data_IF_384248038780
#
_entry.id   IF_384248038780
#
_cell.length_a   1.000
_cell.length_b   1.000
_cell.length_c   1.000
_cell.angle_alpha   90.00
_cell.angle_beta   90.00
_cell.angle_gamma   90.00
#
_symmetry.space_group_name_H-M   'P 1'
#
loop_
_entity.id
_entity.type
_entity.pdbx_description
1 polymer ?
#
# COMPACT_ATOMS: atom_id res chain seq x y z
N UNK A 1 -18.66 9.03 -23.49
CA UNK A 1 -18.25 9.72 -22.45
C UNK A 1 -18.98 9.88 -21.19
N UNK A 2 -17.95 10.61 -20.53
CA UNK A 2 -18.52 10.48 -18.67
C UNK A 2 -18.38 11.76 -18.71
N UNK A 3 -19.87 12.16 -17.77
CA UNK A 3 -20.00 13.58 -17.24
C UNK A 3 -19.91 13.51 -15.70
N UNK A 4 -19.64 14.69 -15.05
CA UNK A 4 -19.86 15.49 -14.02
C UNK A 4 -21.52 14.67 -13.05
N UNK A 5 -21.05 14.24 -11.98
CA UNK A 5 -22.18 13.91 -11.34
C UNK A 5 -22.26 12.51 -11.88
N UNK A 6 -21.53 11.59 -12.79
CA UNK A 6 -21.97 10.37 -13.38
C UNK A 6 -21.46 9.42 -12.13
N UNK A 7 -22.32 8.39 -11.80
CA UNK A 7 -21.64 7.06 -10.47
C UNK A 7 -20.65 6.43 -11.32
N UNK A 8 -19.74 6.45 -10.73
CA UNK A 8 -17.95 5.29 -11.52
C UNK A 8 -17.96 4.10 -10.38
N UNK A 9 -17.66 3.30 -11.10
CA UNK A 9 -16.99 2.37 -10.46
C UNK A 9 -15.95 2.21 -11.15
N UNK A 10 -14.30 1.45 -10.43
CA UNK A 10 -13.36 1.59 -10.27
C UNK A 10 -12.97 0.30 -9.89
N UNK A 11 -12.45 -1.06 -11.03
CA UNK A 11 -12.50 -2.59 -10.41
C UNK A 11 -10.93 -2.58 -10.87
N UNK A 12 -9.94 -2.30 -10.02
CA UNK A 12 -9.11 -2.67 -9.99
C UNK A 12 -8.45 -3.98 -10.09
N UNK A 13 -9.30 -4.92 -9.65
CA UNK A 13 -8.89 -6.57 -9.65
C UNK A 13 -8.75 -7.09 -11.59
N UNK A 14 -9.94 -6.48 -12.04
CA UNK A 14 -10.53 -6.76 -13.22
C UNK A 14 -9.77 -5.94 -14.20
N UNK A 15 -9.31 -4.55 -14.24
CA UNK A 15 -9.25 -3.47 -14.64
C UNK A 15 -10.12 -2.93 -15.41
N UNK A 16 -11.24 -2.70 -14.63
CA UNK A 16 -12.74 -2.24 -15.79
C UNK A 16 -13.28 -1.38 -14.97
N UNK A 17 -13.89 -0.14 -15.71
CA UNK A 17 -14.32 1.07 -15.17
C UNK A 17 -16.02 1.21 -15.50
N UNK A 18 -16.93 0.60 -14.42
CA UNK A 18 -18.55 1.08 -14.92
C UNK A 18 -19.05 2.10 -14.53
N UNK A 19 -19.28 2.75 -15.75
CA UNK A 19 -20.04 4.22 -16.16
C UNK A 19 -21.41 3.98 -15.88
N UNK A 20 -22.21 4.66 -14.74
CA UNK A 20 -23.76 4.95 -14.62
C UNK A 20 -24.23 3.23 -14.64
N UNK A 21 -23.26 2.56 -13.51
CA UNK A 21 -23.93 0.83 -13.09
C UNK A 21 -25.43 0.92 -13.24
N UNK A 22 -26.34 0.11 -14.38
CA UNK A 22 -27.79 -0.47 -13.55
C UNK A 22 -27.18 -0.48 -11.69
N UNK A 23 -28.57 -0.83 -11.41
CA UNK A 23 -29.18 -0.81 -9.85
C UNK A 23 -28.40 -2.25 -9.66
N UNK A 24 -29.04 -2.72 -10.57
CA UNK A 24 -28.79 -5.13 -10.39
C UNK A 24 -27.42 -4.80 -10.23
N UNK A 25 -26.26 -3.93 -11.27
CA UNK A 25 -24.97 -4.36 -11.67
C UNK A 25 -24.34 -3.45 -10.17
N UNK A 26 -24.56 -2.44 -9.94
CA UNK A 26 -24.11 -1.40 -8.78
C UNK A 26 -24.75 -2.55 -7.60
N UNK A 27 -25.68 -3.16 -7.64
CA UNK A 27 -25.83 -3.93 -5.99
C UNK A 27 -24.31 -5.11 -6.15
N UNK A 28 -24.30 -5.54 -6.92
CA UNK A 28 -23.50 -6.79 -7.57
C UNK A 28 -22.02 -6.39 -6.94
N UNK A 29 -21.76 -5.04 -7.66
CA UNK A 29 -20.56 -4.58 -7.35
C UNK A 29 -19.72 -4.07 -6.21
N UNK A 30 -21.48 -4.17 -4.92
CA UNK A 30 -21.01 -2.84 -3.64
C UNK A 30 -20.80 -4.67 -3.35
N UNK A 31 -21.45 -6.13 -3.55
CA UNK A 31 -21.50 -6.92 -2.50
C UNK A 31 -19.91 -7.68 -2.70
N UNK A 32 -19.54 -7.60 -4.03
CA UNK A 32 -18.04 -7.75 -4.44
C UNK A 32 -17.12 -7.36 -3.10
N UNK A 33 -17.27 -5.73 -3.09
CA UNK A 33 -16.24 -4.82 -2.77
C UNK A 33 -16.49 -5.42 -1.03
N UNK A 34 -17.41 -5.86 -0.86
CA UNK A 34 -17.61 -6.31 0.95
C UNK A 34 -17.07 -7.14 1.39
N UNK A 35 -17.25 -8.33 0.26
CA UNK A 35 -16.73 -9.90 0.25
C UNK A 35 -14.87 -9.29 0.40
N UNK A 36 -14.60 -8.15 -0.37
CA UNK A 36 -13.01 -7.96 -0.51
C UNK A 36 -12.72 -7.32 0.81
N UNK A 37 -13.16 -6.44 0.90
CA UNK A 37 -12.88 -6.07 2.80
C UNK A 37 -12.98 -7.14 3.54
N UNK A 38 -14.00 -8.21 3.53
CA UNK A 38 -13.62 -9.71 4.76
C UNK A 38 -12.81 -9.91 4.31
N UNK A 39 -12.14 -10.15 3.05
CA UNK A 39 -10.69 -10.77 2.67
C UNK A 39 -9.68 -10.20 3.03
N UNK A 40 -9.39 -8.54 3.02
CA UNK A 40 -8.40 -7.62 3.28
C UNK A 40 -7.75 -8.08 5.11
N UNK A 41 -9.33 -8.13 5.63
CA UNK A 41 -9.12 -8.17 6.90
C UNK A 41 -8.69 -9.63 7.67
N UNK A 42 -9.32 -10.56 6.91
CA UNK A 42 -8.14 -11.88 6.68
C UNK A 42 -6.85 -12.20 7.12
N UNK A 43 -6.55 -11.51 5.57
CA UNK A 43 -4.91 -11.27 5.35
C UNK A 43 -4.47 -10.13 6.41
N UNK A 44 -4.84 -8.95 7.30
CA UNK A 44 -4.21 -8.50 8.01
C UNK A 44 -3.80 -8.93 9.03
N UNK A 45 -5.16 -10.56 9.56
CA UNK A 45 -4.47 -11.20 10.74
C UNK A 45 -3.54 -11.55 10.26
N UNK A 46 -3.48 -13.11 9.16
CA UNK A 46 -2.67 -13.26 8.90
C UNK A 46 -1.05 -12.87 8.41
N UNK A 47 -1.21 -11.55 7.70
CA UNK A 47 0.41 -10.82 8.30
C UNK A 47 1.42 -10.61 9.18
N UNK A 48 0.14 -10.93 10.32
CA UNK A 48 0.63 -11.62 12.00
C UNK A 48 1.75 -12.52 11.57
N UNK A 49 1.80 -13.45 11.00
CA UNK A 49 2.20 -14.89 11.13
C UNK A 49 3.25 -14.68 10.87
N UNK A 50 4.19 -14.90 11.47
CA UNK A 50 5.47 -15.52 11.07
C UNK A 50 5.80 -15.89 9.67
N UNK A 51 6.60 -16.09 8.65
CA UNK A 51 6.87 -15.91 7.56
C UNK A 51 7.80 -17.05 7.23
N UNK A 52 7.12 -18.55 7.57
CA UNK A 52 7.72 -19.90 7.55
C UNK A 52 6.96 -20.17 6.45
N UNK A 53 7.84 -21.11 5.97
CA UNK A 53 7.35 -22.20 4.27
C UNK A 53 6.89 -23.88 5.01
N UNK A 54 5.93 -24.33 4.17
CA UNK A 54 5.67 -25.58 4.72
C UNK A 54 6.73 -26.65 5.57
N UNK A 55 7.86 -26.51 4.54
CA UNK A 55 8.81 -27.27 5.49
C UNK A 55 9.59 -26.05 5.95
N UNK A 56 9.45 -25.35 6.65
CA UNK A 56 10.08 -25.17 8.21
C UNK A 56 10.93 -24.30 7.58
N UNK A 57 10.83 -23.35 6.53
CA UNK A 57 12.32 -22.26 6.11
C UNK A 57 11.75 -20.94 6.17
N UNK A 58 12.42 -19.53 7.56
CA UNK A 58 12.10 -18.84 7.30
C UNK A 58 12.33 -17.66 5.87
N UNK A 59 11.28 -17.10 5.69
CA UNK A 59 11.94 -15.98 4.65
C UNK A 59 11.92 -14.89 5.07
N UNK A 60 12.71 -13.83 4.60
CA UNK A 60 12.54 -12.34 4.90
C UNK A 60 11.39 -11.55 4.07
N UNK A 61 10.43 -11.15 5.30
CA UNK A 61 9.13 -10.27 4.31
C UNK A 61 9.82 -8.78 4.38
N UNK A 62 10.25 -8.30 3.77
CA UNK A 62 10.64 -6.77 3.46
C UNK A 62 9.01 -5.94 2.52
N UNK A 63 9.06 -4.32 3.71
CA UNK A 63 7.86 -3.50 2.28
C UNK A 63 9.58 -2.89 1.38
N UNK A 64 8.82 -2.59 0.66
CA UNK A 64 8.94 -1.25 -0.49
C UNK A 64 8.31 -0.05 0.05
N UNK A 65 9.29 0.75 0.85
CA UNK A 65 8.60 2.05 1.03
C UNK A 65 9.23 2.87 0.00
N UNK A 66 8.78 4.28 -0.11
CA UNK A 66 9.27 5.36 -0.70
C UNK A 66 8.58 6.85 -0.07
N UNK A 67 8.41 6.79 1.29
CA UNK A 67 7.85 7.83 2.14
C UNK A 67 7.72 7.58 3.75
N UNK A 68 8.47 8.07 4.44
CA UNK A 68 8.74 7.79 5.85
C UNK A 68 6.89 7.04 6.20
N UNK A 69 6.39 7.42 5.94
CA UNK A 69 5.23 6.93 6.47
C UNK A 69 5.00 5.71 5.93
N UNK A 70 5.43 5.15 5.15
CA UNK A 70 5.68 4.03 5.18
C UNK A 70 6.03 2.58 5.80
N UNK A 71 7.32 3.44 6.50
CA UNK A 71 7.82 2.26 7.34
C UNK A 71 7.41 2.38 9.14
N UNK A 72 6.55 3.23 8.95
CA UNK A 72 5.87 3.49 10.27
C UNK A 72 4.76 2.21 10.42
N UNK A 73 4.76 1.73 9.19
CA UNK A 73 3.67 1.02 9.08
C UNK A 73 4.09 -0.39 8.99
N UNK A 74 5.50 -0.61 8.81
CA UNK A 74 5.69 -1.66 9.10
C UNK A 74 5.55 -2.66 10.12
N UNK A 75 5.40 -2.38 11.13
CA UNK A 75 4.76 -3.55 12.53
C UNK A 75 3.56 -4.21 12.09
N UNK A 76 2.32 -3.26 11.54
CA UNK A 76 0.74 -2.81 11.27
C UNK A 76 0.98 -4.22 10.06
N UNK A 77 1.86 -3.92 9.43
CA UNK A 77 2.50 -5.39 8.09
C UNK A 77 2.73 -6.52 8.64
N UNK A 78 3.35 -6.74 9.71
CA UNK A 78 4.04 -8.15 9.79
C UNK A 78 5.25 -8.33 9.08
N UNK A 79 5.64 -6.90 8.51
CA UNK A 79 7.15 -7.32 7.67
C UNK A 79 7.83 -7.69 9.08
N UNK A 80 9.18 -7.58 8.08
CA UNK A 80 11.08 -7.48 9.07
C UNK A 80 11.16 -6.57 8.73
N UNK A 81 10.97 -5.23 8.47
CA UNK A 81 11.75 -4.43 7.60
C UNK A 81 11.44 -3.62 6.73
N UNK A 82 12.54 -2.99 6.35
CA UNK A 82 12.65 -2.17 5.15
C UNK A 82 13.59 -2.46 4.04
N UNK A 83 13.43 -3.22 2.78
CA UNK A 83 14.64 -4.19 2.15
C UNK A 83 14.92 -3.49 1.01
N UNK A 84 13.59 -2.17 0.61
CA UNK A 84 13.71 -1.05 -0.64
C UNK A 84 13.28 0.15 -0.08
N UNK A 85 14.36 1.05 0.36
CA UNK A 85 13.73 2.47 0.39
C UNK A 85 13.76 3.80 -1.04
N UNK A 86 12.69 3.95 -1.52
CA UNK A 86 12.87 4.69 -3.04
C UNK A 86 13.31 5.96 -2.82
N UNK A 87 13.61 6.34 -3.09
CA UNK A 87 14.23 7.99 -2.87
C UNK A 87 14.14 9.08 -3.85
N UNK A 88 13.35 8.39 -4.95
CA UNK A 88 13.47 9.73 -6.26
C UNK A 88 11.30 9.91 -5.98
N UNK A 89 10.66 9.27 -4.72
CA UNK A 89 9.46 9.53 -4.61
C UNK A 89 9.48 11.17 -3.64
N UNK A 90 10.55 11.47 -2.92
CA UNK A 90 11.09 12.35 -2.53
C UNK A 90 11.34 13.37 -3.21
N UNK A 91 12.37 13.38 -4.35
CA UNK A 91 12.45 14.46 -5.41
C UNK A 91 11.21 14.75 -6.23
N UNK A 92 10.27 13.74 -6.61
CA UNK A 92 8.83 13.95 -7.20
C UNK A 92 8.20 15.18 -5.92
N UNK A 93 8.05 14.99 -5.11
CA UNK A 93 7.25 16.09 -3.96
C UNK A 93 7.56 17.16 -4.12
N UNK A 94 9.11 17.51 -4.24
CA UNK A 94 9.65 18.46 -3.48
C UNK A 94 9.93 19.25 -4.14
N UNK A 95 9.39 20.90 -3.53
CA UNK A 95 9.55 21.66 -4.77
C UNK A 95 10.59 22.35 -5.46
N UNK A 96 12.08 21.67 -5.63
CA UNK A 96 12.97 21.91 -6.19
C UNK A 96 14.05 20.77 -5.55
N UNK A 97 14.81 20.90 -6.31
CA UNK A 97 15.67 19.64 -6.18
C UNK A 97 16.46 20.03 -4.65
N UNK A 98 16.11 18.46 -3.75
CA UNK A 98 16.42 18.95 -2.13
C UNK A 98 18.35 19.19 -2.09
N UNK A 99 18.56 19.89 -1.03
CA UNK A 99 19.93 20.23 -0.82
C UNK A 99 20.27 19.09 0.19
N UNK A 100 21.71 19.30 -0.47
CA UNK A 100 21.89 17.71 0.75
C UNK A 100 22.24 17.55 2.28
N UNK A 101 21.74 18.53 2.80
CA UNK A 101 21.32 18.74 4.40
C UNK A 101 19.73 18.25 4.53
N UNK A 102 18.84 18.89 3.30
CA UNK A 102 17.51 17.84 3.48
C UNK A 102 17.44 16.67 3.27
N UNK A 103 18.13 15.64 2.01
CA UNK A 103 18.42 14.61 1.75
C UNK A 103 19.12 13.86 3.06
N UNK A 104 19.89 14.36 3.63
CA UNK A 104 20.61 13.47 5.00
C UNK A 104 19.18 13.78 6.12
N UNK A 105 18.54 14.89 6.27
CA UNK A 105 17.31 14.98 7.47
C UNK A 105 16.27 14.31 7.10
N UNK A 106 16.17 13.61 5.38
CA UNK A 106 14.95 12.83 5.12
C UNK A 106 15.78 11.39 5.53
N UNK A 107 16.63 10.51 5.04
CA UNK A 107 17.04 9.74 5.51
C UNK A 107 17.38 9.13 6.75
N UNK A 108 17.67 10.41 7.78
CA UNK A 108 17.72 10.11 9.24
C UNK A 108 16.60 9.81 9.39
N UNK A 109 15.54 10.09 9.30
CA UNK A 109 14.02 10.26 9.55
C UNK A 109 13.38 8.79 9.16
N UNK A 110 13.90 8.17 7.90
CA UNK A 110 13.51 7.05 7.51
C UNK A 110 14.04 6.20 8.41
N UNK A 111 15.38 6.21 8.85
CA UNK A 111 16.43 5.24 9.41
C UNK A 111 15.74 5.09 11.21
N UNK A 112 15.56 6.21 11.61
CA UNK A 112 14.52 6.77 13.02
C UNK A 112 13.04 5.97 13.33
N UNK A 113 11.87 6.16 11.97
CA UNK A 113 11.17 5.35 11.77
C UNK A 113 11.01 3.92 11.34
N UNK A 114 12.24 3.23 11.08
CA UNK A 114 12.93 1.60 11.39
C UNK A 114 13.31 1.52 12.97
N UNK A 115 13.71 2.03 13.51
CA UNK A 115 14.43 1.57 14.66
C UNK A 115 15.71 1.35 14.86
N UNK A 116 16.29 2.07 13.48
CA UNK A 116 17.80 1.57 13.52
C UNK A 116 19.12 3.11 12.93
#
# INVERSE_FOLDING_TARGET
MVREGDVIVVDGERGQVHVRPAGAVLESLQERVRLNQLRRSLNEQAAQLEPVTLDGRRINCQINAGLVEDVHEVPRLGADGVGLFRTELHYMIAPGLPKAGEEVLFYQQAMDAAGG
#
